data_IF_881127614416
#
_entry.id   IF_881127614416
#
_cell.length_a   1.000
_cell.length_b   1.000
_cell.length_c   1.000
_cell.angle_alpha   90.00
_cell.angle_beta   90.00
_cell.angle_gamma   90.00
#
_symmetry.space_group_name_H-M   'P 1'
#
loop_
_entity.id
_entity.type
_entity.pdbx_description
1 polymer ?
#
# COMPACT_ATOMS: atom_id res chain seq x y z
N UNK A 1 -10.18 -11.19 -11.49
CA UNK A 1 -9.50 -11.80 -10.52
C UNK A 1 -9.68 -12.13 -9.28
N UNK A 2 -9.78 -11.35 -8.52
CA UNK A 2 -10.22 -11.30 -7.25
C UNK A 2 -11.56 -11.51 -6.98
N UNK A 3 -12.55 -11.81 -6.14
CA UNK A 3 -13.69 -11.76 -6.16
C UNK A 3 -14.03 -12.33 -4.20
N UNK A 4 -14.70 -11.44 -3.38
CA UNK A 4 -15.21 -11.36 -2.53
C UNK A 4 -16.25 -11.37 -2.27
N UNK A 5 -17.32 -12.19 -1.63
CA UNK A 5 -18.64 -11.81 -1.43
C UNK A 5 -18.84 -11.99 0.15
N UNK A 6 -19.61 -11.23 0.88
CA UNK A 6 -20.35 -11.16 2.22
C UNK A 6 -19.10 -12.10 3.34
N UNK A 7 -17.66 -11.47 3.17
CA UNK A 7 -16.69 -12.10 3.65
C UNK A 7 -17.07 -11.66 4.97
N UNK A 8 -16.75 -12.61 6.04
CA UNK A 8 -17.40 -12.36 7.59
C UNK A 8 -16.08 -13.22 8.13
N UNK A 9 -15.86 -12.55 9.24
CA UNK A 9 -14.47 -13.46 9.59
C UNK A 9 -14.88 -13.38 11.30
N UNK A 10 -15.01 -13.83 12.17
CA UNK A 10 -14.98 -13.62 13.66
C UNK A 10 -13.83 -14.93 14.48
N UNK A 11 -13.24 -14.23 15.49
CA UNK A 11 -11.96 -14.44 16.50
C UNK A 11 -12.93 -14.48 17.51
N UNK A 12 -13.62 -15.59 18.18
CA UNK A 12 -14.53 -15.69 19.16
C UNK A 12 -15.51 -14.35 18.86
N UNK A 13 -15.74 -14.03 20.11
CA UNK A 13 -16.64 -13.22 20.25
C UNK A 13 -16.10 -11.61 19.24
N UNK A 14 -15.03 -11.40 19.00
CA UNK A 14 -14.57 -10.32 18.12
C UNK A 14 -14.92 -10.46 16.72
N UNK A 15 -15.53 -9.62 15.78
CA UNK A 15 -15.47 -9.72 14.12
C UNK A 15 -14.39 -8.80 13.68
N UNK A 16 -13.53 -9.41 13.23
CA UNK A 16 -12.95 -8.52 12.61
C UNK A 16 -13.11 -8.33 10.59
N UNK A 17 -13.89 -9.15 9.99
CA UNK A 17 -14.16 -8.83 9.01
C UNK A 17 -15.82 -8.78 9.09
N UNK A 18 -17.05 -7.93 8.82
CA UNK A 18 -18.21 -7.69 8.85
C UNK A 18 -19.16 -8.07 7.12
N UNK A 19 -19.13 -8.68 6.68
CA UNK A 19 -20.15 -8.73 5.31
C UNK A 19 -18.85 -7.64 4.11
N UNK A 20 -17.43 -8.08 4.31
CA UNK A 20 -16.81 -7.67 3.21
C UNK A 20 -17.20 -7.95 1.81
N UNK A 21 -17.55 -6.94 0.84
CA UNK A 21 -17.38 -7.77 -0.50
C UNK A 21 -16.73 -6.64 -1.35
N UNK A 22 -16.16 -6.96 -2.37
CA UNK A 22 -14.81 -6.29 -3.20
C UNK A 22 -14.71 -7.11 -4.32
N UNK A 23 -14.00 -6.48 -4.98
CA UNK A 23 -13.74 -6.70 -6.54
C UNK A 23 -12.04 -6.65 -7.11
N UNK A 24 -10.82 -7.39 -7.91
CA UNK A 24 -10.50 -6.81 -8.22
C UNK A 24 -10.71 -7.57 -9.50
N UNK A 25 -10.39 -6.18 -10.34
CA UNK A 25 -10.48 -6.15 -11.94
C UNK A 25 -8.86 -7.03 -12.69
N UNK A 26 -9.27 -7.49 -13.60
CA UNK A 26 -7.46 -8.58 -14.31
C UNK A 26 -6.86 -7.39 -14.22
N UNK A 27 -5.48 -7.58 -14.39
CA UNK A 27 -4.26 -6.48 -14.37
C UNK A 27 -4.82 -4.99 -13.99
N UNK A 28 -4.93 -5.12 -12.47
CA UNK A 28 -5.08 -3.75 -12.26
C UNK A 28 -4.49 -3.47 -10.82
N UNK A 29 -3.80 -2.58 -10.35
CA UNK A 29 -3.38 -2.57 -8.83
C UNK A 29 -4.62 -1.81 -8.24
N UNK A 30 -4.38 -2.62 -6.83
CA UNK A 30 -5.58 -2.10 -6.15
C UNK A 30 -5.12 -1.58 -4.62
N UNK A 31 -5.06 -0.87 -3.97
CA UNK A 31 -4.51 0.02 -2.69
C UNK A 31 -6.05 -0.54 -1.54
N UNK A 32 -5.57 -1.54 -0.90
CA UNK A 32 -6.46 -1.91 0.22
C UNK A 32 -5.56 -1.43 1.97
N UNK A 33 -6.02 0.33 1.89
CA UNK A 33 -6.28 0.98 2.87
C UNK A 33 -6.79 1.16 3.94
N UNK A 34 -6.32 1.39 5.32
CA UNK A 34 -6.84 1.56 6.85
C UNK A 34 -6.06 1.19 7.47
N UNK A 35 -6.51 1.50 8.67
CA UNK A 35 -5.81 1.70 10.45
C UNK A 35 -5.21 0.19 10.47
N UNK A 36 -4.26 0.51 11.59
CA UNK A 36 -3.75 -0.60 12.14
C UNK A 36 -4.97 -1.28 12.90
N UNK A 37 -4.81 -2.95 12.63
CA UNK A 37 -6.54 -3.60 13.38
C UNK A 37 -7.83 -3.40 12.25
N UNK A 38 -7.64 -2.52 11.35
CA UNK A 38 -8.63 -2.15 10.37
C UNK A 38 -9.33 -4.02 9.72
N UNK A 39 -8.89 -4.59 9.95
CA UNK A 39 -8.54 -6.26 9.17
C UNK A 39 -8.02 -6.26 8.01
N UNK A 40 -7.26 -5.80 7.28
CA UNK A 40 -6.35 -5.77 6.22
C UNK A 40 -5.73 -7.35 6.31
N UNK A 41 -4.93 -7.47 7.06
CA UNK A 41 -4.00 -8.67 7.18
C UNK A 41 -5.18 -9.90 7.31
N UNK A 42 -6.22 -9.66 8.12
CA UNK A 42 -7.05 -10.94 8.09
C UNK A 42 -7.63 -10.91 6.90
N UNK A 43 -8.12 -9.97 5.99
CA UNK A 43 -8.93 -10.20 4.46
C UNK A 43 -8.15 -10.89 3.76
N UNK A 44 -6.39 -10.73 4.12
CA UNK A 44 -5.76 -11.33 3.60
C UNK A 44 -5.66 -12.90 3.34
N UNK A 45 -5.54 -13.16 4.89
CA UNK A 45 -5.90 -14.53 5.15
C UNK A 45 -6.46 -15.24 4.89
N UNK A 46 -8.11 -14.94 5.08
CA UNK A 46 -9.02 -15.28 3.97
C UNK A 46 -8.61 -15.49 2.42
N UNK A 47 -7.98 -14.68 2.07
CA UNK A 47 -8.10 -15.09 0.22
C UNK A 47 -6.56 -15.98 0.39
N UNK A 48 -5.88 -16.16 0.88
CA UNK A 48 -5.21 -17.64 0.71
C UNK A 48 -5.65 -18.83 2.14
N UNK A 49 -6.98 -18.46 2.34
CA UNK A 49 -7.34 -19.65 3.00
C UNK A 49 -6.33 -20.14 4.57
N UNK A 50 -6.04 -19.09 4.83
CA UNK A 50 -5.52 -19.69 5.96
C UNK A 50 -6.71 -19.71 7.56
N UNK A 51 -7.31 -19.17 7.23
CA UNK A 51 -8.38 -19.24 7.97
C UNK A 51 -9.52 -19.48 7.75
N UNK A 52 -10.78 -19.68 8.92
CA UNK A 52 -12.20 -20.14 8.77
C UNK A 52 -12.59 -18.85 8.62
N UNK A 53 -13.76 -18.42 7.24
CA UNK A 53 -14.56 -17.77 7.16
C UNK A 53 -16.01 -18.00 6.53
N UNK A 54 -16.77 -17.07 6.57
CA UNK A 54 -18.09 -16.97 6.16
C UNK A 54 -18.39 -16.16 4.95
N UNK A 55 -18.94 -17.19 3.73
CA UNK A 55 -19.24 -16.02 2.61
C UNK A 55 -18.46 -16.81 1.53
N UNK A 56 -17.85 -15.73 0.71
CA UNK A 56 -17.43 -16.49 -0.73
C UNK A 56 -15.69 -15.94 -1.16
N UNK A 57 -15.29 -16.24 -1.41
CA UNK A 57 -13.78 -15.74 -1.16
C UNK A 57 -13.53 -16.73 -3.31
N UNK A 58 -13.12 -16.12 -4.54
CA UNK A 58 -12.38 -16.76 -5.55
C UNK A 58 -11.14 -16.32 -6.33
N UNK A 59 -10.22 -17.02 -6.55
CA UNK A 59 -9.72 -16.34 -7.44
C UNK A 59 -9.46 -16.78 -9.03
N UNK A 60 -9.69 -15.86 -9.72
CA UNK A 60 -9.75 -16.57 -11.21
C UNK A 60 -10.52 -17.67 -11.49
N UNK A 61 -11.68 -17.62 -10.81
CA UNK A 61 -13.04 -18.09 -10.12
C UNK A 61 -12.70 -19.46 -9.71
N UNK A 62 -11.52 -19.69 -9.06
CA UNK A 62 -11.10 -21.04 -8.14
C UNK A 62 -11.85 -20.76 -6.40
N UNK A 63 -12.74 -21.22 -6.38
CA UNK A 63 -12.85 -20.89 -5.06
C UNK A 63 -11.80 -21.48 -3.92
N UNK A 64 -11.69 -20.63 -2.95
CA UNK A 64 -10.36 -20.46 -1.79
C UNK A 64 -10.76 -21.64 -0.92
N UNK A 65 -12.04 -22.42 -0.82
CA UNK A 65 -12.04 -23.33 0.05
C UNK A 65 -12.56 -24.45 -0.54
N UNK A 66 -13.07 -24.64 -1.91
CA UNK A 66 -13.35 -25.99 -2.01
C UNK A 66 -12.21 -26.45 -3.20
N UNK A 67 -11.58 -25.69 -4.05
CA UNK A 67 -10.54 -25.44 -4.60
C UNK A 67 -8.98 -24.94 -4.50
N UNK A 68 -8.72 -24.62 -2.79
CA UNK A 68 -7.68 -24.19 -2.16
C UNK A 68 -6.18 -24.35 -2.84
N UNK A 69 -5.88 -25.43 -3.23
CA UNK A 69 -4.78 -25.61 -4.05
C UNK A 69 -4.77 -24.98 -5.20
N UNK A 70 -5.69 -25.31 -6.32
CA UNK A 70 -5.81 -23.95 -7.53
C UNK A 70 -5.61 -22.61 -7.36
N UNK A 71 -6.42 -22.55 -6.59
CA UNK A 71 -6.69 -21.36 -5.87
C UNK A 71 -5.34 -20.75 -5.55
N UNK A 72 -5.03 -21.02 -4.39
CA UNK A 72 -3.17 -20.89 -4.09
C UNK A 72 -2.22 -20.49 -4.71
N UNK A 73 -2.24 -21.75 -5.93
CA UNK A 73 -1.14 -21.61 -7.05
C UNK A 73 -1.42 -20.23 -8.00
N UNK A 74 -2.24 -19.71 -7.94
CA UNK A 74 -2.64 -18.33 -8.76
C UNK A 74 -2.23 -17.66 -7.84
N UNK A 75 -1.56 -17.61 -6.49
CA UNK A 75 -1.38 -15.77 -5.82
C UNK A 75 -0.05 -16.51 -5.43
N UNK A 76 0.62 -15.17 -5.68
CA UNK A 76 1.62 -14.81 -5.04
C UNK A 76 1.61 -13.91 -3.98
N UNK A 77 2.49 -14.42 -2.71
CA UNK A 77 2.20 -13.66 -1.33
C UNK A 77 3.54 -13.07 -0.95
N UNK A 78 3.37 -11.70 -0.31
CA UNK A 78 4.35 -11.34 0.28
C UNK A 78 3.92 -10.75 1.81
N UNK A 79 4.48 -11.20 2.95
CA UNK A 79 3.75 -11.10 4.39
C UNK A 79 4.94 -9.79 4.87
N UNK A 80 3.75 -9.00 5.74
CA UNK A 80 4.52 -8.10 6.03
C UNK A 80 5.91 -8.01 6.75
N UNK A 81 6.03 -9.64 7.84
CA UNK A 81 7.60 -9.78 7.77
C UNK A 81 7.96 -11.84 7.59
N UNK A 82 8.61 -11.50 6.62
CA UNK A 82 8.92 -12.74 6.26
C UNK A 82 9.91 -13.49 7.25
N UNK A 83 9.66 -14.89 7.20
CA UNK A 83 10.25 -15.44 8.02
C UNK A 83 11.03 -16.42 7.32
N UNK A 84 12.37 -16.26 7.16
CA UNK A 84 13.56 -17.48 6.71
C UNK A 84 14.34 -17.93 7.67
N UNK A 85 15.13 -18.72 7.20
CA UNK A 85 16.30 -19.30 7.83
C UNK A 85 17.29 -18.63 7.61
N UNK A 86 17.97 -17.96 8.41
CA UNK A 86 18.74 -17.19 8.87
C UNK A 86 19.94 -17.74 8.36
N UNK A 87 20.33 -19.14 8.96
CA UNK A 87 21.54 -19.79 8.78
C UNK A 87 22.13 -19.99 6.74
N UNK A 88 20.79 -19.92 6.80
CA UNK A 88 20.65 -20.39 5.06
C UNK A 88 21.54 -19.55 3.94
N UNK A 89 21.81 -20.29 3.06
CA UNK A 89 22.72 -19.08 1.96
C UNK A 89 21.05 -18.37 1.02
N UNK A 90 20.40 -17.86 0.22
CA UNK A 90 19.53 -17.13 -0.29
C UNK A 90 19.05 -17.93 -1.88
N UNK A 91 20.25 -18.42 -2.00
CA UNK A 91 20.02 -20.10 -3.28
C UNK A 91 19.47 -21.00 -2.46
N UNK A 92 19.81 -21.58 -1.48
CA UNK A 92 19.64 -23.01 -0.88
C UNK A 92 18.28 -22.36 -0.10
N UNK A 93 17.71 -21.51 0.23
CA UNK A 93 16.41 -21.05 0.99
C UNK A 93 15.60 -21.07 -0.07
N UNK A 94 16.34 -20.13 -1.74
CA UNK A 94 15.42 -20.31 -2.70
C UNK A 94 14.61 -21.74 -3.17
N UNK A 95 15.49 -22.58 -3.46
CA UNK A 95 15.60 -23.98 -4.14
C UNK A 95 14.60 -24.72 -3.00
N UNK A 96 14.64 -24.72 -1.61
CA UNK A 96 13.52 -24.98 -0.87
C UNK A 96 12.59 -24.84 -1.28
N UNK A 97 11.96 -23.36 -1.52
CA UNK A 97 10.70 -23.13 -1.63
C UNK A 97 10.27 -23.39 -3.54
N UNK A 98 11.12 -23.44 -3.97
CA UNK A 98 10.91 -23.66 -5.67
C UNK A 98 10.79 -25.47 -5.21
N UNK A 99 10.79 -26.04 -4.79
CA UNK A 99 10.59 -27.80 -4.44
C UNK A 99 9.47 -27.80 -3.83
N UNK A 100 9.68 -27.00 -3.07
CA UNK A 100 7.77 -27.15 -2.06
C UNK A 100 6.98 -27.00 -3.12
N UNK A 101 6.69 -25.68 -4.06
CA UNK A 101 5.74 -25.40 -5.08
C UNK A 101 6.19 -25.95 -6.01
N UNK A 102 6.82 -27.34 -6.64
CA UNK A 102 7.56 -28.09 -7.54
C UNK A 102 7.28 -27.29 -8.93
N UNK A 103 8.95 -26.38 -8.76
CA UNK A 103 9.44 -25.48 -9.47
C UNK A 103 10.98 -25.92 -9.63
N UNK A 104 11.35 -25.44 -11.00
CA UNK A 104 12.79 -25.95 -11.44
C UNK A 104 13.61 -24.82 -10.65
N UNK A 105 15.01 -25.01 -10.84
CA UNK A 105 15.98 -24.55 -10.11
C UNK A 105 16.29 -23.05 -11.20
N UNK A 106 16.04 -23.23 -12.61
CA UNK A 106 16.26 -22.59 -13.43
C UNK A 106 15.38 -21.21 -13.18
N UNK A 107 14.34 -21.55 -13.17
CA UNK A 107 12.99 -20.34 -12.61
C UNK A 107 13.70 -19.78 -11.32
N UNK A 108 13.96 -20.05 -10.73
CA UNK A 108 14.67 -19.49 -9.26
C UNK A 108 15.83 -18.39 -9.43
N UNK A 109 16.52 -18.54 -10.54
CA UNK A 109 17.61 -17.52 -11.06
C UNK A 109 17.31 -16.73 -11.76
N UNK A 110 16.20 -17.00 -12.42
CA UNK A 110 15.70 -15.80 -13.03
C UNK A 110 14.49 -14.45 -12.32
N UNK A 111 13.77 -15.64 -11.06
CA UNK A 111 13.40 -14.36 -10.10
C UNK A 111 14.12 -14.03 -9.08
N UNK A 112 15.38 -14.26 -8.76
CA UNK A 112 16.15 -13.78 -8.25
C UNK A 112 17.09 -12.72 -9.09
N UNK A 113 17.29 -12.99 -10.20
CA UNK A 113 17.23 -11.73 -11.30
C UNK A 113 16.49 -10.44 -11.22
N UNK A 114 15.44 -11.07 -11.32
CA UNK A 114 14.41 -10.20 -11.69
C UNK A 114 13.98 -9.00 -10.62
N UNK A 115 14.65 -9.30 -9.23
CA UNK A 115 14.55 -8.42 -8.05
C UNK A 115 16.18 -7.78 -7.58
N UNK A 116 17.13 -8.10 -8.78
CA UNK A 116 18.25 -7.98 -8.44
C UNK A 116 19.36 -8.35 -6.89
N UNK A 117 18.72 -10.07 -7.02
CA UNK A 117 19.25 -10.64 -5.74
C UNK A 117 20.43 -11.73 -6.54
N UNK A 118 20.55 -11.82 -7.45
CA UNK A 118 21.34 -12.97 -8.08
C UNK A 118 23.06 -12.88 -7.78
N UNK A 119 23.17 -11.86 -7.91
CA UNK A 119 25.02 -11.78 -7.05
C UNK A 119 24.77 -11.71 -5.60
N UNK A 120 23.82 -11.77 -4.73
CA UNK A 120 23.88 -11.78 -3.15
C UNK A 120 23.29 -13.63 -3.29
N UNK A 121 23.00 -14.55 -4.01
CA UNK A 121 22.85 -15.75 -3.66
C UNK A 121 23.57 -16.69 -2.74
N UNK A 122 24.73 -16.49 -2.74
CA UNK A 122 26.11 -17.11 -1.84
C UNK A 122 25.74 -16.48 -0.58
N UNK A 123 25.22 -15.49 0.01
CA UNK A 123 25.24 -14.70 0.98
C UNK A 123 24.31 -15.34 2.45
N UNK A 124 24.45 -15.70 3.70
CA UNK A 124 23.80 -15.96 3.93
C UNK A 124 22.30 -14.86 4.37
N UNK A 125 21.23 -15.20 4.35
CA UNK A 125 19.62 -14.77 4.56
C UNK A 125 20.07 -13.90 5.53
N UNK A 126 20.57 -14.25 6.75
CA UNK A 126 20.42 -13.32 8.12
C UNK A 126 21.36 -11.82 8.11
N UNK A 127 22.21 -12.18 6.87
CA UNK A 127 23.23 -10.95 6.64
C UNK A 127 22.82 -10.29 5.53
N UNK A 128 21.60 -10.31 4.93
CA UNK A 128 20.89 -9.68 4.29
C UNK A 128 20.29 -8.42 5.24
N UNK A 129 20.25 -6.87 4.40
CA UNK A 129 19.57 -5.83 4.69
C UNK A 129 17.98 -6.24 4.71
N UNK A 130 17.12 -5.19 5.20
CA UNK A 130 15.72 -5.46 4.96
C UNK A 130 14.84 -5.25 3.83
N UNK A 131 16.05 -4.26 2.60
CA UNK A 131 15.03 -4.64 1.53
C UNK A 131 15.50 -5.77 0.87
N UNK A 132 16.68 -6.26 0.84
CA UNK A 132 17.19 -7.16 0.43
C UNK A 132 16.03 -8.73 1.05
N UNK A 133 16.00 -8.86 1.98
CA UNK A 133 15.46 -9.56 2.35
C UNK A 133 13.92 -9.76 1.27
N UNK A 134 13.24 -8.40 1.89
CA UNK A 134 11.74 -7.95 0.71
C UNK A 134 12.26 -8.65 -0.63
N UNK A 135 12.95 -7.85 -1.09
CA UNK A 135 13.23 -8.70 -2.28
C UNK A 135 13.21 -10.28 -2.41
N UNK A 136 13.46 -11.00 -1.80
CA UNK A 136 13.69 -12.28 -1.58
C UNK A 136 12.49 -13.20 -1.51
N UNK A 137 11.79 -12.36 -0.44
CA UNK A 137 10.26 -12.32 -0.02
C UNK A 137 9.54 -12.32 -1.84
N UNK A 138 9.76 -11.63 -2.14
CA UNK A 138 9.02 -10.96 -3.50
C UNK A 138 9.30 -12.20 -4.68
N UNK A 139 10.80 -12.29 -5.35
CA UNK A 139 11.16 -13.63 -5.45
C UNK A 139 10.79 -14.92 -5.73
N UNK A 140 10.41 -15.50 -3.79
CA UNK A 140 9.91 -16.46 -3.73
C UNK A 140 8.06 -16.38 -3.77
N UNK A 141 7.58 -15.25 -3.56
CA UNK A 141 6.44 -14.98 -4.16
C UNK A 141 5.92 -15.56 -5.84
N UNK A 142 6.96 -15.01 -6.53
CA UNK A 142 6.80 -14.81 -8.06
C UNK A 142 7.03 -16.18 -8.39
N UNK A 143 7.23 -17.09 -8.11
CA UNK A 143 7.63 -18.76 -8.09
C UNK A 143 6.23 -19.16 -9.02
N UNK A 144 6.26 -19.95 -9.89
CA UNK A 144 5.29 -20.32 -10.50
C UNK A 144 4.42 -19.36 -11.25
N UNK A 145 4.96 -17.86 -11.61
CA UNK A 145 4.27 -16.97 -12.43
C UNK A 145 2.81 -16.63 -11.76
N UNK A 146 2.48 -16.26 -10.80
CA UNK A 146 1.40 -15.97 -10.32
C UNK A 146 0.77 -14.85 -11.17
N UNK A 147 -0.23 -14.96 -11.21
CA UNK A 147 -0.89 -13.82 -11.85
C UNK A 147 -1.64 -12.69 -10.96
N UNK A 148 -1.86 -13.45 -9.53
CA UNK A 148 -2.18 -12.40 -8.75
C UNK A 148 -0.92 -12.22 -7.99
N UNK A 149 -0.51 -10.97 -7.18
CA UNK A 149 0.53 -10.70 -6.15
C UNK A 149 -0.16 -10.08 -5.23
N UNK A 150 -0.01 -10.53 -3.82
CA UNK A 150 -0.62 -9.45 -2.74
C UNK A 150 0.58 -9.16 -1.68
N UNK A 151 0.60 -7.90 -1.48
CA UNK A 151 1.53 -7.88 -0.40
C UNK A 151 0.73 -7.10 1.08
N UNK A 152 1.20 -7.50 2.01
CA UNK A 152 0.85 -6.97 2.86
C UNK A 152 1.92 -6.32 3.53
N UNK A 153 1.68 -5.03 3.73
CA UNK A 153 2.84 -3.64 4.50
C UNK A 153 3.74 -3.87 3.86
N UNK A 154 4.33 -3.97 2.45
CA UNK A 154 5.35 -4.17 1.95
C UNK A 154 6.33 -3.37 2.63
N UNK A 155 6.28 -1.88 2.53
CA UNK A 155 7.21 -0.60 2.47
C UNK A 155 7.26 -0.36 3.69
N UNK A 156 7.13 -1.05 5.07
CA UNK A 156 7.05 -0.56 6.53
C UNK A 156 8.17 -1.32 7.27
N UNK A 157 9.37 -1.71 6.87
CA UNK A 157 10.90 -1.88 7.27
C UNK A 157 11.52 -1.65 6.28
N UNK A 158 11.55 -0.40 5.49
CA UNK A 158 12.59 -0.59 4.80
C UNK A 158 12.75 1.27 4.60
N UNK A 159 13.90 1.69 4.10
CA UNK A 159 14.49 3.05 3.69
C UNK A 159 13.56 3.94 2.43
N UNK A 160 13.69 4.97 2.14
CA UNK A 160 13.41 5.45 1.20
C UNK A 160 13.76 4.54 -0.20
N UNK A 161 15.05 4.90 -0.30
CA UNK A 161 15.62 3.91 -1.48
C UNK A 161 14.63 2.42 -1.43
N UNK A 162 14.63 1.83 -0.86
CA UNK A 162 13.89 0.41 -0.92
C UNK A 162 12.40 0.81 -1.38
N UNK A 163 11.85 1.97 -0.83
CA UNK A 163 10.31 2.07 -1.01
C UNK A 163 10.46 2.47 -2.93
N UNK A 164 11.24 3.00 -2.97
CA UNK A 164 11.51 3.53 -4.60
C UNK A 164 11.55 2.24 -5.44
N UNK A 165 12.54 1.84 -4.94
CA UNK A 165 12.95 0.46 -5.44
C UNK A 165 11.68 -0.43 -5.46
N UNK A 166 10.95 -0.40 -4.64
CA UNK A 166 9.71 -1.10 -4.79
C UNK A 166 8.75 -0.66 -5.48
N UNK A 167 8.83 0.54 -5.13
CA UNK A 167 7.63 1.18 -6.49
C UNK A 167 7.90 0.85 -7.75
N UNK A 168 9.11 1.12 -8.29
CA UNK A 168 9.99 0.66 -9.46
C UNK A 168 9.26 -1.02 -9.76
N UNK A 169 9.20 -2.18 -9.03
CA UNK A 169 8.96 -3.29 -9.21
C UNK A 169 7.47 -3.29 -9.09
N UNK A 170 6.62 -2.46 -8.63
CA UNK A 170 5.49 -2.35 -8.77
C UNK A 170 4.85 -2.19 -10.11
N UNK A 171 5.42 -1.22 -10.67
CA UNK A 171 5.43 -0.21 -12.02
C UNK A 171 5.63 -2.11 -12.95
N UNK A 172 6.81 -2.74 -13.00
CA UNK A 172 7.56 -3.61 -14.09
C UNK A 172 6.07 -4.73 -13.49
N UNK A 173 5.79 -4.94 -12.66
CA UNK A 173 5.10 -6.28 -12.26
C UNK A 173 3.08 -6.18 -13.45
N UNK A 174 2.84 -4.64 -12.82
CA UNK A 174 1.84 -4.16 -13.81
C UNK A 174 2.31 -4.21 -14.99
N UNK A 175 3.05 -4.01 -15.47
CA UNK A 175 3.78 -3.83 -16.88
C UNK A 175 3.62 -5.45 -17.95
N UNK A 176 3.82 -6.58 -16.80
CA UNK A 176 3.62 -8.00 -17.35
C UNK A 176 2.46 -7.96 -17.14
N UNK A 177 1.26 -7.28 -16.45
CA UNK A 177 0.15 -7.73 -16.61
C UNK A 177 -0.33 -8.76 -15.21
N UNK A 178 0.36 -8.62 -14.45
CA UNK A 178 -0.21 -9.24 -13.15
C UNK A 178 -0.92 -8.15 -12.58
N UNK A 179 -1.95 -8.43 -11.89
CA UNK A 179 -2.71 -8.16 -11.33
C UNK A 179 -2.53 -8.22 -9.59
N UNK A 180 -2.45 -6.84 -8.74
CA UNK A 180 -1.87 -6.27 -7.61
C UNK A 180 -2.83 -5.95 -6.58
N UNK A 181 -2.66 -6.47 -5.48
CA UNK A 181 -3.50 -6.10 -4.11
C UNK A 181 -2.21 -6.22 -2.98
N UNK A 182 -2.05 -4.35 -3.09
CA UNK A 182 -1.13 -3.92 -1.72
C UNK A 182 -1.54 -3.74 -0.63
N UNK A 183 -1.89 -4.06 0.60
CA UNK A 183 -2.45 -3.55 1.68
C UNK A 183 -0.87 -2.77 2.45
N UNK A 184 -1.64 -1.47 2.47
CA UNK A 184 -0.69 -0.56 3.20
C UNK A 184 -1.33 0.59 3.90
N UNK A 185 -0.65 1.42 4.99
CA UNK A 185 -1.02 2.23 5.71
C UNK A 185 -0.05 3.53 5.33
N UNK A 186 0.62 3.70 4.48
CA UNK A 186 1.77 4.25 3.40
C UNK A 186 1.03 5.20 2.47
N UNK A 187 1.33 6.36 2.12
CA UNK A 187 0.73 7.56 1.51
C UNK A 187 2.05 7.48 0.48
N UNK A 188 1.32 7.43 -1.57
CA UNK A 188 2.36 7.55 -2.23
C UNK A 188 1.90 6.45 -3.64
N UNK A 189 1.35 5.61 -3.00
CA UNK A 189 1.21 4.48 -3.79
C UNK A 189 -0.56 4.96 -4.78
N UNK A 190 -0.40 5.70 -4.35
CA UNK A 190 -1.88 6.31 -4.91
C UNK A 190 -1.61 6.60 -6.77
N UNK A 191 -0.59 6.72 -7.15
CA UNK A 191 -0.74 7.13 -8.57
C UNK A 191 -0.49 5.60 -9.37
N UNK A 192 0.31 4.72 -8.74
CA UNK A 192 0.19 2.77 -9.06
C UNK A 192 -1.00 2.21 -9.08
N UNK A 193 -1.85 2.75 -8.75
CA UNK A 193 -3.08 2.03 -8.60
C UNK A 193 -3.95 2.91 -9.02
N UNK A 194 -4.80 1.85 -9.83
CA UNK A 194 -6.76 2.05 -10.98
C UNK A 194 -7.46 2.18 -9.54
N UNK A 195 -7.15 1.46 -8.58
CA UNK A 195 -8.88 1.20 -7.55
C UNK A 195 -7.93 1.57 -6.32
N UNK A 196 -8.96 2.00 -5.32
CA UNK A 196 -8.32 1.72 -4.00
C UNK A 196 -9.43 1.51 -3.05
N UNK A 197 -9.29 0.92 -2.00
CA UNK A 197 -10.30 0.11 -1.15
C UNK A 197 -10.36 1.00 0.44
N UNK A 198 -10.87 1.21 0.78
CA UNK A 198 -10.83 1.49 2.04
C UNK A 198 -11.20 1.10 3.64
N UNK A 199 -10.69 0.21 4.19
CA UNK A 199 -11.48 -0.55 5.23
C UNK A 199 -10.96 -0.18 6.45
N UNK A 200 -11.95 -0.20 7.32
CA UNK A 200 -12.28 0.59 8.85
C UNK A 200 -12.97 -0.92 9.47
N UNK A 201 -12.41 -1.29 11.22
CA UNK A 201 -13.18 -1.83 11.73
C UNK A 201 -13.92 -3.09 11.13
N UNK A 202 -13.45 -4.00 10.34
CA UNK A 202 -13.82 -5.00 9.49
C UNK A 202 -14.27 -4.48 8.44
N UNK A 203 -14.77 -4.07 8.18
CA UNK A 203 -15.91 -2.85 7.28
C UNK A 203 -15.51 -1.95 6.11
N UNK A 204 -15.80 -2.14 4.55
CA UNK A 204 -15.33 -1.39 3.59
C UNK A 204 -16.16 -0.26 3.76
N UNK A 205 -15.75 1.07 3.96
CA UNK A 205 -15.68 1.91 4.19
C UNK A 205 -16.12 2.68 2.63
N UNK A 206 -15.25 2.64 1.94
CA UNK A 206 -15.20 3.28 0.43
C UNK A 206 -14.15 2.78 -0.45
N UNK A 207 -14.97 2.50 -1.76
CA UNK A 207 -14.15 1.94 -2.81
C UNK A 207 -14.11 2.86 -3.76
N UNK A 208 -13.33 2.55 -5.04
CA UNK A 208 -13.22 3.66 -6.17
C UNK A 208 -11.52 3.39 -7.21
N UNK A 209 -11.76 4.80 -7.67
CA UNK A 209 -10.37 5.00 -8.13
C UNK A 209 -10.05 6.06 -7.00
N UNK A 210 -8.50 6.31 -6.99
CA UNK A 210 -7.85 6.79 -5.87
C UNK A 210 -8.36 8.41 -6.11
N UNK A 211 -8.33 9.03 -6.98
CA UNK A 211 -8.54 10.76 -7.21
C UNK A 211 -9.89 11.12 -7.09
N UNK A 212 -11.30 9.76 -7.63
CA UNK A 212 -12.40 10.09 -7.33
C UNK A 212 -12.79 9.89 -5.70
N UNK A 213 -12.27 9.24 -5.14
CA UNK A 213 -11.93 9.49 -3.34
C UNK A 213 -11.84 10.03 -2.89
N UNK A 214 -10.44 10.98 -3.28
CA UNK A 214 -10.08 12.24 -2.60
C UNK A 214 -10.30 13.59 -2.86
N UNK A 215 -11.39 13.51 -4.69
CA UNK A 215 -12.70 14.74 -4.36
C UNK A 215 -13.46 14.41 -3.76
N UNK A 216 -14.38 13.32 -3.53
CA UNK A 216 -15.25 12.93 -2.89
C UNK A 216 -15.51 13.57 -1.50
N UNK A 217 -14.13 13.30 -0.65
CA UNK A 217 -14.17 13.75 0.68
C UNK A 217 -13.64 15.06 0.76
N UNK A 218 -13.72 15.69 -0.22
CA UNK A 218 -13.18 17.09 -0.25
C UNK A 218 -11.66 17.15 0.33
N UNK A 219 -11.01 16.70 0.10
CA UNK A 219 -9.23 16.11 0.56
C UNK A 219 -8.85 17.98 0.83
N UNK A 220 -8.24 17.62 1.64
CA UNK A 220 -7.20 19.21 2.34
C UNK A 220 -6.03 18.49 2.13
N UNK A 221 -5.33 19.17 1.39
CA UNK A 221 -3.60 19.12 1.57
C UNK A 221 -3.24 20.62 2.57
N UNK A 222 -2.12 20.25 2.71
CA UNK A 222 -1.19 21.23 3.74
C UNK A 222 -0.20 21.56 2.88
N UNK A 223 -0.49 22.95 2.85
CA UNK A 223 1.14 24.21 2.40
C UNK A 223 1.99 24.52 3.78
N UNK A 224 3.21 24.09 3.68
CA UNK A 224 4.35 24.67 4.59
C UNK A 224 4.68 25.74 4.35
N UNK A 225 4.27 27.17 4.39
CA UNK A 225 5.17 27.96 3.81
C UNK A 225 6.31 28.69 5.03
N UNK A 226 7.43 29.27 4.82
CA UNK A 226 7.98 29.82 5.37
C UNK A 226 8.83 30.92 4.89
N UNK A 227 8.26 32.42 5.69
CA UNK A 227 8.45 34.04 4.98
C UNK A 227 9.26 34.36 5.56
N UNK A 228 9.71 35.66 4.99
CA UNK A 228 10.64 36.56 5.55
C UNK A 228 9.80 36.99 6.97
N UNK A 229 10.33 37.73 7.85
CA UNK A 229 9.81 38.04 9.32
C UNK A 229 8.76 39.23 8.47
N UNK A 230 9.18 40.37 7.93
CA UNK A 230 8.09 41.56 7.11
C UNK A 230 7.10 40.62 6.11
N UNK A 231 7.41 39.92 5.92
CA UNK A 231 6.19 38.96 5.17
C UNK A 231 5.17 37.84 6.08
N UNK A 232 5.79 37.75 7.70
CA UNK A 232 4.81 36.93 7.68
C UNK A 232 3.43 37.35 8.17
N UNK A 233 2.92 38.44 8.60
CA UNK A 233 1.86 39.22 8.70
C UNK A 233 0.67 39.03 7.03
N UNK A 234 1.67 39.50 6.31
CA UNK A 234 0.52 39.09 5.26
C UNK A 234 0.63 38.20 4.42
N UNK A 235 1.49 37.15 4.43
CA UNK A 235 1.47 35.69 4.19
C UNK A 235 0.20 35.39 5.08
N UNK A 236 0.24 35.49 5.92
CA UNK A 236 -0.97 35.07 7.19
C UNK A 236 -2.54 35.75 6.47
N UNK A 237 -2.73 36.87 6.48
CA UNK A 237 -3.78 37.17 6.43
C UNK A 237 -4.18 36.76 4.47
N UNK A 238 -2.79 36.39 3.48
CA UNK A 238 -3.19 35.76 2.38
C UNK A 238 -3.80 34.47 3.08
N UNK A 239 -3.34 34.13 3.46
CA UNK A 239 -3.88 32.16 4.11
C UNK A 239 -5.28 32.10 4.59
N UNK A 240 -5.42 33.04 5.22
CA UNK A 240 -6.89 33.31 5.97
C UNK A 240 -7.95 33.36 4.86
N UNK A 241 -7.04 33.68 4.16
CA UNK A 241 -9.11 33.87 2.73
C UNK A 241 -8.79 32.68 1.68
N UNK A 242 -8.04 31.49 2.35
CA UNK A 242 -8.39 30.70 1.55
C UNK A 242 -8.86 29.58 2.40
N UNK A 243 -8.49 29.64 4.02
CA UNK A 243 -8.42 28.61 5.01
C UNK A 243 -8.50 28.62 6.39
N UNK A 244 -9.24 28.33 7.02
CA UNK A 244 -9.95 29.13 8.45
C UNK A 244 -8.71 28.28 9.27
N UNK A 245 -8.66 27.43 9.39
CA UNK A 245 -7.23 26.24 9.47
C UNK A 245 -5.50 26.68 9.42
N UNK A 246 -5.31 28.01 9.41
CA UNK A 246 -3.96 28.68 9.22
C UNK A 246 -3.24 28.09 10.87
N UNK A 247 -2.51 27.93 10.76
CA UNK A 247 -1.38 27.56 11.97
C UNK A 247 -0.21 28.20 11.51
N UNK A 248 0.56 28.77 13.07
CA UNK A 248 2.39 28.95 12.54
C UNK A 248 2.62 28.03 13.55
N UNK A 249 3.88 27.12 13.18
CA UNK A 249 4.84 26.47 14.23
C UNK A 249 6.44 26.83 13.56
N UNK A 250 7.40 27.16 14.83
CA UNK A 250 8.78 26.90 13.93
C UNK A 250 8.71 27.68 12.51
N UNK A 251 8.10 29.25 12.80
CA UNK A 251 8.44 29.73 11.94
C UNK A 251 7.98 29.30 10.29
N UNK A 252 7.23 28.44 10.28
CA UNK A 252 6.19 27.98 9.30
C UNK A 252 4.91 28.29 9.36
N UNK A 253 4.28 28.51 8.61
CA UNK A 253 3.04 28.46 7.93
C UNK A 253 2.55 27.08 7.63
N UNK A 254 1.37 27.05 8.22
CA UNK A 254 0.80 25.83 8.01
C UNK A 254 -0.82 25.64 7.45
N UNK A 255 -1.15 25.30 6.08
CA UNK A 255 -2.25 25.98 5.57
C UNK A 255 -2.72 25.24 4.70
N UNK A 256 -4.14 24.27 5.59
CA UNK A 256 -4.78 23.48 4.95
C UNK A 256 -5.44 24.05 4.23
N UNK A 257 -5.69 23.47 2.86
CA UNK A 257 -6.31 23.56 1.65
C UNK A 257 -6.70 22.52 1.04
N UNK A 258 -7.89 23.35 0.55
CA UNK A 258 -8.60 22.34 -0.71
C UNK A 258 -7.81 21.94 -1.60
N UNK A 259 -7.83 21.14 -2.59
CA UNK A 259 -6.73 20.93 -3.52
C UNK A 259 -7.19 21.29 -4.70
N UNK A 260 -8.48 21.77 -5.02
CA UNK A 260 -8.26 22.65 -5.81
C UNK A 260 -8.32 23.99 -6.06
N UNK A 261 -8.07 24.59 -4.64
CA UNK A 261 -7.81 25.76 -4.19
C UNK A 261 -6.44 26.26 -4.34
N UNK A 262 -5.27 25.19 -4.44
CA UNK A 262 -3.99 24.61 -3.61
C UNK A 262 -3.14 25.83 -4.48
N UNK A 263 -3.23 25.63 -6.15
CA UNK A 263 -2.37 26.51 -7.00
C UNK A 263 -2.66 27.67 -6.74
N UNK A 264 -4.23 28.04 -6.68
CA UNK A 264 -3.87 29.65 -6.53
C UNK A 264 -3.31 30.16 -5.23
N UNK A 265 -4.04 29.93 -4.10
CA UNK A 265 -2.70 29.88 -2.78
C UNK A 265 -1.51 30.20 -2.50
N UNK A 266 -1.03 28.70 -3.48
CA UNK A 266 0.71 29.47 -3.50
C UNK A 266 1.25 30.02 -4.45
N UNK A 267 0.14 30.32 -5.51
CA UNK A 267 0.77 31.70 -6.54
C UNK A 267 0.23 32.88 -5.88
N UNK A 268 -0.79 33.28 -4.81
CA UNK A 268 -0.83 34.03 -4.06
C UNK A 268 0.39 34.39 -2.89
N UNK A 269 0.89 33.20 -2.43
CA UNK A 269 1.26 33.40 -1.73
C UNK A 269 3.15 34.07 -2.25
N UNK A 270 3.14 33.23 -3.43
CA UNK A 270 4.85 33.85 -4.07
C UNK A 270 4.44 34.90 -4.44
N UNK A 271 3.28 35.41 -5.31
CA UNK A 271 3.35 37.01 -5.77
C UNK A 271 3.42 38.06 -4.20
N UNK A 272 2.69 37.71 -3.40
CA UNK A 272 2.53 38.82 -1.98
C UNK A 272 3.53 38.76 -0.96
N UNK A 273 4.70 37.79 -1.11
CA UNK A 273 5.42 37.47 0.49
C UNK A 273 6.98 37.54 -0.31
N UNK A 274 7.89 37.50 0.53
CA UNK A 274 9.23 36.95 0.71
C UNK A 274 9.11 35.66 0.77
N UNK A 275 9.23 34.66 -0.14
CA UNK A 275 8.76 33.37 0.47
C UNK A 275 10.22 32.98 0.86
N UNK A 276 11.15 32.28 1.66
CA UNK A 276 11.91 31.32 2.18
C UNK A 276 11.98 30.24 1.82
N UNK A 277 10.86 29.29 1.63
CA UNK A 277 10.74 27.83 1.10
C UNK A 277 9.25 27.07 1.35
N UNK A 278 8.80 26.28 0.57
CA UNK A 278 7.66 25.93 0.23
C UNK A 278 7.56 24.65 0.02
N UNK A 279 6.31 24.14 0.71
CA UNK A 279 6.58 22.42 0.97
C UNK A 279 5.14 22.62 1.08
N UNK A 280 4.64 21.70 -0.23
CA UNK A 280 3.57 20.88 -0.54
C UNK A 280 2.81 19.10 0.24
N UNK A 281 2.20 19.33 1.55
CA UNK A 281 2.17 17.73 2.02
C UNK A 281 0.45 17.66 0.81
N UNK A 282 -0.04 16.51 0.45
CA UNK A 282 -0.22 15.79 -0.52
C UNK A 282 -1.32 15.60 0.34
N UNK A 283 -2.89 15.19 0.21
CA UNK A 283 -3.82 14.86 0.92
C UNK A 283 -3.67 13.41 0.78
N UNK A 284 -3.51 12.26 1.43
CA UNK A 284 -3.56 11.29 0.96
C UNK A 284 -5.04 10.57 1.54
N UNK A 285 -6.23 9.49 0.77
CA UNK A 285 -6.88 9.15 1.06
C UNK A 285 -7.04 8.08 2.39
N UNK A 286 -5.71 7.90 3.02
CA UNK A 286 -5.80 7.39 4.15
C UNK A 286 -5.94 8.03 5.38
N UNK A 287 -5.07 9.47 5.19
CA UNK A 287 -4.93 10.66 6.11
C UNK A 287 -6.73 11.17 6.71
N UNK A 288 -7.31 11.45 5.12
CA UNK A 288 -8.18 12.10 5.35
C UNK A 288 -9.44 11.01 5.32
N UNK A 289 -9.48 10.01 5.43
CA UNK A 289 -10.62 9.17 5.17
C UNK A 289 -10.31 8.49 7.40
N UNK A 290 -9.38 8.84 7.73
CA UNK A 290 -8.77 8.69 9.53
C UNK A 290 -9.56 10.20 10.52
N UNK A 291 -9.25 11.04 9.62
CA UNK A 291 -10.45 12.23 10.08
C UNK A 291 -11.56 12.19 10.07
N UNK A 292 -11.93 11.60 8.88
CA UNK A 292 -13.62 11.59 8.69
C UNK A 292 -14.62 10.75 9.79
N UNK A 293 -13.24 9.54 10.31
CA UNK A 293 -13.84 8.29 10.93
C UNK A 293 -13.37 8.81 12.65
N UNK A 294 -12.16 9.13 13.13
CA UNK A 294 -11.81 10.01 14.13
C UNK A 294 -12.63 11.23 14.48
N UNK A 295 -12.91 12.28 13.55
CA UNK A 295 -13.52 13.55 14.28
C UNK A 295 -14.72 13.31 14.59
N UNK A 296 -15.53 11.87 15.42
CA UNK A 296 -16.83 11.97 16.44
C UNK A 296 -15.88 11.72 17.84
N UNK A 297 -15.03 12.34 18.25
CA UNK A 297 -14.34 12.34 19.67
C UNK A 297 -14.27 14.45 19.99
#
# INVERSE_FOLDING_TARGET
>A
MLKIENLTKRYGKFTALDQVSMELEDKSATLLLGPNGAGKTTLIRCVMGLVYFQGKIAVDGQDVVHNNKAAKSMVGYVPQESSFYDNMEVLDQSYLIAELKGRSREEVKDRLGQVDLWDARNKRVGSLSSGMKQRLGIALALLGDPPLMIFDEPTSNIDLRGQLEFENLLTDLSSQGKTLLIATHLSGLDEHAQQAVVLDKGKVMASGQPGELLKRINAIDTIYVRVSEDSMATAKGIAEGYSNGVMTRGGWLLIPVQVSAKASLAKAILNGCNVLDILIQPATIESQYLKLIGGGN
#
